data_IF_480564581064
#
_entry.id   IF_480564581064
#
_cell.length_a   1.000
_cell.length_b   1.000
_cell.length_c   1.000
_cell.angle_alpha   90.00
_cell.angle_beta   90.00
_cell.angle_gamma   90.00
#
_symmetry.space_group_name_H-M   'P 1'
#
loop_
_entity.id
_entity.type
_entity.pdbx_description
1 polymer ?
#
# COMPACT_ATOMS: atom_id res chain seq x y z
N UNK A 1 9.38 14.83 12.85
CA UNK A 1 9.50 13.77 14.04
C UNK A 1 7.72 13.36 13.89
N UNK A 2 7.84 11.98 13.21
CA UNK A 2 6.54 11.11 12.89
C UNK A 2 6.09 10.79 13.99
N UNK A 3 5.09 10.56 14.33
CA UNK A 3 4.34 9.96 15.52
C UNK A 3 3.60 8.33 14.98
N UNK A 4 2.96 7.79 15.92
CA UNK A 4 2.18 6.78 15.03
C UNK A 4 0.73 6.48 14.46
N UNK A 5 -0.06 7.77 14.77
CA UNK A 5 -1.24 7.87 14.01
C UNK A 5 -0.89 8.92 13.26
N UNK A 6 0.24 9.19 12.79
CA UNK A 6 0.71 10.31 11.63
C UNK A 6 1.64 8.50 10.53
N UNK A 7 2.09 7.95 11.16
CA UNK A 7 2.67 6.58 10.24
C UNK A 7 1.57 5.99 10.10
N UNK A 8 0.53 5.61 10.45
CA UNK A 8 -0.15 4.88 10.30
C UNK A 8 -1.28 5.74 8.87
N UNK A 9 -1.29 7.14 8.51
CA UNK A 9 -1.70 7.53 7.61
C UNK A 9 -0.61 7.67 6.31
N UNK A 10 0.66 7.85 6.09
CA UNK A 10 1.15 7.79 5.66
C UNK A 10 1.96 5.86 5.35
N UNK A 11 0.86 5.09 5.92
CA UNK A 11 1.85 4.16 5.82
C UNK A 11 1.20 3.24 4.09
N UNK A 12 0.41 3.83 3.50
CA UNK A 12 0.37 3.15 2.28
C UNK A 12 1.14 3.56 1.29
N UNK A 13 1.44 5.27 1.17
CA UNK A 13 2.27 6.04 0.64
C UNK A 13 4.03 6.02 0.55
N UNK A 14 4.26 5.17 1.86
CA UNK A 14 5.05 4.39 2.51
C UNK A 14 5.43 2.98 1.56
N UNK A 15 4.42 2.57 1.50
CA UNK A 15 4.56 0.97 0.82
C UNK A 15 4.96 1.31 -0.67
N UNK A 16 4.28 1.82 -1.00
CA UNK A 16 3.97 2.16 -2.68
C UNK A 16 5.59 2.98 -2.79
N UNK A 17 6.03 3.57 -1.96
CA UNK A 17 7.54 4.50 -2.79
C UNK A 17 6.87 5.59 -3.26
N UNK A 18 5.61 6.27 -3.21
CA UNK A 18 5.27 7.93 -3.13
C UNK A 18 5.29 8.49 -2.70
N UNK A 19 5.82 8.54 -1.36
CA UNK A 19 6.34 9.70 -0.54
C UNK A 19 7.47 10.06 -0.66
N UNK A 20 7.49 11.69 -0.32
CA UNK A 20 8.95 12.44 -0.33
C UNK A 20 10.03 11.80 0.10
N UNK A 21 11.10 11.40 0.08
CA UNK A 21 12.51 10.87 0.69
C UNK A 21 12.49 10.97 2.62
N UNK A 22 12.85 12.26 2.54
CA UNK A 22 12.91 12.65 4.12
C UNK A 22 11.63 12.43 4.74
N UNK A 23 10.59 11.92 4.20
CA UNK A 23 9.29 11.51 5.34
C UNK A 23 9.95 10.22 5.48
N UNK A 24 10.07 8.98 4.52
CA UNK A 24 10.18 8.08 3.92
C UNK A 24 11.55 7.64 5.21
N UNK A 25 12.43 8.73 5.41
CA UNK A 25 13.69 8.84 6.47
C UNK A 25 13.32 9.17 8.04
N UNK A 26 12.26 10.00 8.15
CA UNK A 26 11.53 10.00 9.39
C UNK A 26 10.65 8.88 9.69
N UNK A 27 10.26 8.04 8.96
CA UNK A 27 9.55 7.21 9.28
C UNK A 27 10.36 5.88 9.66
N UNK A 28 11.31 5.35 8.92
CA UNK A 28 12.42 4.73 9.65
C UNK A 28 12.78 4.66 10.46
N UNK A 29 13.58 5.69 11.30
CA UNK A 29 13.50 6.26 12.17
C UNK A 29 12.98 6.17 13.23
N UNK A 30 11.51 6.27 13.49
CA UNK A 30 10.39 5.64 13.90
C UNK A 30 10.42 4.08 14.07
N UNK A 31 10.37 3.42 13.28
CA UNK A 31 10.49 2.11 13.02
C UNK A 31 12.30 1.25 14.02
N UNK A 32 12.91 2.25 13.60
CA UNK A 32 14.12 1.65 14.39
C UNK A 32 14.16 2.12 16.05
N UNK A 33 13.24 2.92 16.21
CA UNK A 33 13.66 3.61 17.47
C UNK A 33 12.00 3.01 18.34
N UNK A 34 11.39 2.85 18.12
CA UNK A 34 9.76 2.40 18.33
C UNK A 34 9.63 0.63 18.18
N UNK A 35 9.56 -0.12 19.71
CA UNK A 35 9.73 -1.28 19.82
C UNK A 35 8.54 -1.72 19.11
N UNK A 36 7.47 -1.15 19.41
CA UNK A 36 5.73 -2.03 18.92
C UNK A 36 5.63 -1.34 16.92
N UNK A 37 6.64 -0.41 16.52
CA UNK A 37 6.18 0.17 15.40
C UNK A 37 7.19 -0.88 14.36
N UNK A 38 8.40 -1.07 15.34
CA UNK A 38 9.20 -2.70 14.99
C UNK A 38 8.39 -3.61 14.11
N UNK A 39 7.82 -4.22 15.46
CA UNK A 39 6.95 -5.46 15.59
C UNK A 39 5.72 -5.38 14.34
N UNK A 40 5.34 -4.29 14.32
CA UNK A 40 4.10 -4.32 13.38
C UNK A 40 4.86 -4.08 12.06
N UNK A 41 5.49 -3.20 11.59
CA UNK A 41 6.19 -3.69 10.13
C UNK A 41 7.07 -4.79 9.75
N UNK A 42 7.19 -5.32 10.59
CA UNK A 42 7.87 -7.10 10.29
C UNK A 42 6.82 -8.10 10.08
N UNK A 43 5.84 -7.83 10.69
CA UNK A 43 4.52 -8.87 11.04
C UNK A 43 3.91 -8.14 9.48
N UNK A 44 3.48 -6.86 8.85
CA UNK A 44 2.94 -6.43 7.37
C UNK A 44 4.12 -6.44 6.51
N UNK A 45 5.16 -6.15 6.76
CA UNK A 45 6.37 -6.77 5.31
C UNK A 45 5.79 -8.79 5.43
N UNK A 46 5.95 -9.05 6.06
CA UNK A 46 5.75 -10.95 6.16
C UNK A 46 4.42 -11.06 5.52
N UNK A 47 3.62 -10.21 6.16
CA UNK A 47 2.01 -10.35 5.42
C UNK A 47 2.27 -9.91 3.75
N UNK A 48 2.61 -9.11 3.78
CA UNK A 48 2.96 -8.69 2.07
C UNK A 48 3.78 -9.66 1.61
N UNK A 49 4.71 -11.03 2.18
CA UNK A 49 5.37 -11.76 1.16
C UNK A 49 4.12 -12.77 0.84
N UNK A 50 3.53 -12.76 1.90
CA UNK A 50 2.45 -14.32 2.24
C UNK A 50 1.50 -14.23 0.86
N UNK A 51 1.34 -12.92 1.13
CA UNK A 51 -0.04 -12.52 0.12
C UNK A 51 0.76 -12.34 -1.25
N UNK A 52 2.04 -12.35 -2.15
CA UNK A 52 2.38 -12.01 -3.00
C UNK A 52 2.64 -14.30 -3.31
N UNK A 53 2.89 -15.03 -2.47
CA UNK A 53 3.16 -16.57 -2.80
C UNK A 53 1.44 -17.04 -3.27
N UNK A 54 0.65 -16.55 -2.50
CA UNK A 54 -1.16 -16.89 -2.57
C UNK A 54 -0.96 -16.75 -4.05
N UNK A 55 -1.20 -18.03 -4.51
CA UNK A 55 -1.77 -17.98 -6.41
C UNK A 55 -2.95 -17.14 -6.28
N UNK A 56 -2.87 -16.40 -7.45
CA UNK A 56 -3.93 -14.97 -7.83
C UNK A 56 -4.55 -16.00 -8.85
N UNK A 57 -5.70 -16.14 -8.06
CA UNK A 57 -6.80 -17.06 -9.24
C UNK A 57 -7.13 -15.77 -10.47
N UNK A 58 -7.06 -15.93 -11.50
CA UNK A 58 -7.38 -15.10 -12.33
C UNK A 58 -8.61 -14.61 -12.41
N UNK A 59 -8.66 -13.21 -12.82
CA UNK A 59 -9.82 -12.58 -12.58
C UNK A 59 -10.74 -13.00 -14.10
N UNK A 60 -11.91 -13.64 -13.80
CA UNK A 60 -13.09 -14.26 -14.73
C UNK A 60 -12.79 -13.09 -16.24
N UNK A 61 -12.74 -13.67 -17.28
CA UNK A 61 -12.81 -12.64 -18.38
C UNK A 61 -14.01 -11.71 -18.67
N UNK A 62 -15.25 -12.23 -17.98
CA UNK A 62 -16.81 -11.46 -17.75
C UNK A 62 -16.68 -10.07 -16.80
N UNK A 63 -15.85 -10.52 -15.69
CA UNK A 63 -15.53 -9.48 -15.03
C UNK A 63 -14.02 -8.50 -15.30
N UNK A 64 -13.22 -8.55 -16.30
CA UNK A 64 -12.38 -7.82 -16.93
C UNK A 64 -13.16 -7.02 -17.95
N UNK A 65 -14.34 -7.57 -18.62
CA UNK A 65 -14.23 -7.12 -19.70
C UNK A 65 -15.43 -5.69 -18.89
N UNK A 66 -16.48 -5.99 -18.13
CA UNK A 66 -17.00 -5.00 -17.22
C UNK A 66 -16.17 -4.26 -16.63
N UNK A 67 -15.41 -4.35 -15.79
CA UNK A 67 -14.40 -3.37 -15.73
C UNK A 67 -13.56 -2.53 -16.27
N UNK A 68 -13.40 -3.11 -17.57
CA UNK A 68 -12.91 -2.14 -19.23
C UNK A 68 -14.23 -1.36 -19.38
N UNK A 69 -15.05 -2.05 -19.40
CA UNK A 69 -16.50 -0.89 -19.88
C UNK A 69 -16.53 -0.07 -19.07
N UNK A 70 -16.73 -0.03 -17.80
CA UNK A 70 -16.94 1.23 -16.56
C UNK A 70 -16.06 2.13 -17.03
N UNK A 71 -14.98 1.87 -16.71
CA UNK A 71 -13.49 2.90 -16.65
C UNK A 71 -13.81 3.62 -18.21
N UNK A 72 -13.93 3.05 -18.71
CA UNK A 72 -13.86 3.55 -20.31
C UNK A 72 -15.63 4.95 -20.31
N UNK A 73 -16.15 4.46 -19.64
CA UNK A 73 -17.65 4.98 -19.22
C UNK A 73 -17.36 6.35 -18.57
N UNK A 74 -16.60 5.68 -17.14
CA UNK A 74 -15.97 6.90 -16.39
C UNK A 74 -14.98 7.78 -16.89
N UNK A 75 -13.82 7.42 -17.81
CA UNK A 75 -12.93 8.59 -18.61
C UNK A 75 -13.63 9.58 -19.66
N UNK A 76 -14.43 8.85 -20.13
CA UNK A 76 -15.34 9.51 -21.21
C UNK A 76 -16.18 10.56 -20.38
N UNK A 77 -17.18 10.18 -19.61
CA UNK A 77 -17.66 11.56 -18.83
C UNK A 77 -16.63 12.75 -18.62
N UNK A 78 -15.34 12.46 -18.10
CA UNK A 78 -14.21 13.59 -17.59
C UNK A 78 -14.12 14.60 -18.39
N UNK A 79 -14.14 14.50 -19.45
CA UNK A 79 -13.68 14.93 -21.24
C UNK A 79 -15.06 15.63 -21.07
#
# INVERSE_FOLDING_TARGET
MIDFDRLMSLLSGYIDEDLDRNICDEINELIEEDVCCRYMFNTLEKTIDLCHDIEMLDVPEEVHIELYRIIKIEISKKR
#
